data_IF_292199926282
#
_entry.id   IF_292199926282
#
_cell.length_a   1.000
_cell.length_b   1.000
_cell.length_c   1.000
_cell.angle_alpha   90.00
_cell.angle_beta   90.00
_cell.angle_gamma   90.00
#
_symmetry.space_group_name_H-M   'P 1'
#
loop_
_entity.id
_entity.type
_entity.pdbx_description
1 polymer ?
#
# COMPACT_ATOMS: atom_id res chain seq x y z
N UNK A 1 -12.22 -11.21 2.18
CA UNK A 1 -12.27 -10.43 3.26
C UNK A 1 -12.24 -8.50 2.22
N UNK A 2 -13.09 -7.71 2.70
CA UNK A 2 -12.53 -6.06 1.76
C UNK A 2 -10.87 -5.67 2.41
N UNK A 3 -10.26 -5.14 1.31
CA UNK A 3 -8.93 -4.72 1.40
C UNK A 3 -9.20 -3.49 1.22
N UNK A 4 -9.68 -2.39 1.39
CA UNK A 4 -10.20 -1.16 1.35
C UNK A 4 -11.18 -0.82 2.22
N UNK A 5 -10.35 -0.08 3.18
CA UNK A 5 -11.46 0.41 4.48
C UNK A 5 -11.79 2.06 4.26
N UNK A 6 -12.16 2.25 4.83
CA UNK A 6 -12.60 4.04 5.41
C UNK A 6 -12.10 4.15 6.91
N UNK A 7 -12.29 5.62 7.50
CA UNK A 7 -11.91 6.19 8.76
C UNK A 7 -12.56 5.21 9.74
N UNK A 8 -14.22 5.59 9.20
CA UNK A 8 -15.32 4.85 10.26
C UNK A 8 -14.96 3.15 10.23
N UNK A 9 -14.29 2.50 9.61
CA UNK A 9 -14.20 0.91 9.62
C UNK A 9 -12.60 0.99 10.22
N UNK A 10 -11.58 1.78 10.59
CA UNK A 10 -10.39 1.47 11.55
C UNK A 10 -10.30 -0.04 12.27
N UNK A 11 -11.56 -0.32 13.18
CA UNK A 11 -11.63 -1.47 13.88
C UNK A 11 -11.78 -2.46 12.93
N UNK A 12 -12.38 -2.62 11.66
CA UNK A 12 -12.31 -4.02 11.09
C UNK A 12 -10.25 -3.99 10.09
N UNK A 13 -9.83 -2.79 9.96
CA UNK A 13 -8.60 -2.84 9.54
C UNK A 13 -7.67 -3.26 10.41
N UNK A 14 -7.80 -3.04 11.66
CA UNK A 14 -7.18 -3.77 13.03
C UNK A 14 -7.65 -5.15 13.14
N UNK A 15 -8.15 -5.14 12.95
CA UNK A 15 -8.55 -6.19 13.32
C UNK A 15 -8.20 -7.74 12.65
N UNK A 16 -8.38 -7.19 10.83
CA UNK A 16 -7.92 -7.68 10.03
C UNK A 16 -6.33 -7.90 10.32
N UNK A 17 -5.67 -7.39 10.49
CA UNK A 17 -3.98 -6.62 10.80
C UNK A 17 -3.72 -7.90 11.44
N UNK A 18 -4.27 -7.98 13.00
CA UNK A 18 -4.33 -9.00 14.32
C UNK A 18 -4.23 -10.48 13.45
N UNK A 19 -5.11 -10.44 13.10
CA UNK A 19 -5.74 -12.02 12.36
C UNK A 19 -4.94 -12.65 11.73
N UNK A 20 -4.22 -12.05 10.83
CA UNK A 20 -3.39 -12.12 9.59
C UNK A 20 -2.24 -12.49 10.50
N UNK A 21 -1.67 -11.26 11.30
CA UNK A 21 -0.20 -11.51 11.82
C UNK A 21 -0.24 -12.79 13.20
N UNK A 22 -1.22 -13.12 13.20
CA UNK A 22 -1.50 -14.18 14.52
C UNK A 22 -0.34 -13.52 15.77
N UNK A 23 0.27 -14.68 15.95
CA UNK A 23 1.11 -14.50 17.26
C UNK A 23 2.56 -14.10 16.75
N UNK A 24 2.77 -13.51 15.02
CA UNK A 24 4.08 -13.25 15.26
C UNK A 24 4.14 -11.90 15.86
N UNK A 25 5.48 -11.51 16.49
CA UNK A 25 6.10 -10.29 16.98
C UNK A 25 6.35 -8.89 15.97
N UNK A 26 5.38 -7.88 16.11
CA UNK A 26 5.69 -6.68 15.13
C UNK A 26 7.57 -6.36 15.61
N UNK A 27 8.11 -6.24 14.28
CA UNK A 27 9.80 -6.13 14.26
C UNK A 27 9.84 -5.01 12.90
N UNK A 28 10.89 -4.16 13.16
CA UNK A 28 11.23 -3.82 12.26
C UNK A 28 12.26 -4.35 10.70
N UNK A 29 11.80 -4.26 9.69
CA UNK A 29 13.11 -4.61 8.33
C UNK A 29 13.37 -4.04 7.56
N UNK A 30 14.84 -4.57 7.89
CA UNK A 30 15.62 -3.56 6.53
C UNK A 30 16.31 -4.26 5.34
N UNK A 31 15.82 -3.55 4.27
CA UNK A 31 15.70 -3.89 2.80
C UNK A 31 17.14 -2.62 2.39
N UNK A 32 18.10 -3.62 1.94
CA UNK A 32 19.24 -2.67 1.34
C UNK A 32 18.62 -2.82 -0.22
N UNK A 33 18.55 -1.60 -0.43
CA UNK A 33 18.27 -1.27 -1.62
C UNK A 33 19.19 -0.12 -2.60
N UNK A 34 20.49 -0.91 -3.78
CA UNK A 34 21.55 -0.34 -4.09
C UNK A 34 22.46 0.85 -3.00
N UNK A 35 22.61 -0.42 -2.14
CA UNK A 35 23.64 0.56 -1.28
C UNK A 35 22.72 1.36 -0.16
N UNK A 36 21.69 1.73 -0.11
CA UNK A 36 20.93 2.39 0.81
C UNK A 36 19.48 1.37 1.61
N UNK A 37 19.73 1.82 2.97
CA UNK A 37 18.81 0.60 4.00
C UNK A 37 17.41 1.41 3.72
N UNK A 38 16.44 0.57 3.55
CA UNK A 38 14.73 1.16 3.71
C UNK A 38 14.21 0.47 4.83
N UNK A 39 14.16 1.18 5.78
CA UNK A 39 13.44 0.60 7.28
C UNK A 39 11.94 0.66 7.00
N UNK A 40 10.95 -0.59 7.38
CA UNK A 40 9.62 -0.97 7.68
C UNK A 40 9.57 -1.22 8.79
N UNK A 41 9.24 0.13 9.79
CA UNK A 41 9.28 0.00 11.19
C UNK A 41 8.03 -1.08 11.83
N UNK A 42 7.39 -1.37 10.80
CA UNK A 42 6.17 -2.83 11.59
C UNK A 42 5.95 -3.92 10.66
N UNK A 43 6.48 -5.23 10.61
CA UNK A 43 6.38 -5.94 9.86
C UNK A 43 6.00 -7.80 10.59
N UNK A 44 5.80 -8.23 10.15
CA UNK A 44 5.56 -9.44 10.48
C UNK A 44 5.64 -10.81 9.64
N UNK A 45 6.38 -11.90 9.68
CA UNK A 45 7.00 -12.53 8.68
C UNK A 45 6.90 -11.90 7.52
N UNK A 46 6.06 -12.41 6.14
CA UNK A 46 5.75 -12.05 4.71
C UNK A 46 4.90 -10.14 4.80
N UNK A 47 4.69 -10.09 6.25
CA UNK A 47 3.80 -9.21 6.10
C UNK A 47 4.32 -7.57 6.58
N UNK A 48 4.14 -6.65 5.90
CA UNK A 48 4.47 -5.24 6.42
C UNK A 48 3.09 -4.45 6.79
N UNK A 49 3.48 -3.12 7.90
CA UNK A 49 2.33 -2.19 7.71
C UNK A 49 2.93 -1.02 8.03
N UNK A 50 2.69 0.17 7.36
CA UNK A 50 3.15 1.32 7.15
C UNK A 50 1.69 2.49 7.31
N UNK A 51 2.74 3.97 6.91
CA UNK A 51 1.51 4.89 6.90
C UNK A 51 1.93 5.15 5.34
N UNK A 52 0.53 5.79 5.11
CA UNK A 52 1.18 6.93 4.14
C UNK A 52 2.48 7.54 3.81
N UNK A 53 2.38 8.29 5.20
CA UNK A 53 3.49 9.21 4.84
C UNK A 53 5.07 8.39 4.98
N UNK A 54 5.25 7.45 5.94
CA UNK A 54 6.31 6.77 5.41
C UNK A 54 6.56 5.93 4.28
N UNK A 55 5.58 5.57 3.42
CA UNK A 55 6.00 5.04 2.24
C UNK A 55 5.95 6.11 1.08
N UNK A 56 4.94 6.93 1.02
CA UNK A 56 4.91 8.44 0.00
C UNK A 56 5.56 9.34 0.28
N UNK A 57 5.53 9.90 1.63
CA UNK A 57 6.29 11.15 1.77
C UNK A 57 7.89 11.48 2.02
N UNK A 58 8.29 10.07 1.84
CA UNK A 58 9.99 9.99 2.15
C UNK A 58 10.55 9.88 0.77
N UNK A 59 11.50 10.04 0.56
CA UNK A 59 12.36 9.78 -1.33
C UNK A 59 12.57 8.31 -0.73
N UNK A 60 11.45 7.80 -1.25
CA UNK A 60 11.46 6.56 -1.88
C UNK A 60 11.23 6.71 -3.66
N UNK A 61 11.93 5.55 -4.39
CA UNK A 61 11.91 5.44 -5.58
C UNK A 61 12.04 3.93 -6.15
N UNK A 62 11.28 4.04 -7.00
CA UNK A 62 10.78 2.79 -7.76
C UNK A 62 11.50 1.34 -7.60
N UNK A 63 12.56 1.65 -7.28
CA UNK A 63 13.69 0.57 -6.72
C UNK A 63 13.39 -0.38 -5.21
N UNK A 64 13.36 1.15 -4.43
CA UNK A 64 12.66 0.64 -2.80
C UNK A 64 11.39 0.19 -3.38
N UNK A 65 10.14 0.51 -3.57
CA UNK A 65 8.82 0.29 -3.82
C UNK A 65 8.33 -1.11 -4.62
N UNK A 66 9.51 -1.88 -5.44
CA UNK A 66 10.20 -3.21 -5.55
C UNK A 66 10.82 -3.99 -5.01
N UNK A 67 11.28 -3.84 -4.06
CA UNK A 67 12.11 -4.68 -3.05
C UNK A 67 11.32 -4.42 -1.52
N UNK A 68 10.57 -3.44 -1.37
CA UNK A 68 8.98 -3.85 -0.84
C UNK A 68 8.30 -4.62 -1.19
N UNK A 69 7.46 -4.74 -2.58
CA UNK A 69 6.90 -5.98 -3.24
C UNK A 69 7.51 -6.69 -2.97
N UNK A 70 8.97 -7.45 -3.46
CA UNK A 70 9.37 -8.04 -3.39
C UNK A 70 9.52 -8.97 -1.98
N UNK A 71 9.95 -7.92 -0.78
CA UNK A 71 9.93 -8.88 0.45
C UNK A 71 8.53 -9.37 0.81
N UNK A 72 7.67 -8.39 0.75
CA UNK A 72 5.88 -8.78 1.51
C UNK A 72 5.05 -9.47 0.47
N UNK A 73 4.50 -9.92 0.92
CA UNK A 73 3.31 -10.64 0.58
C UNK A 73 2.30 -9.77 0.27
N UNK A 74 1.60 -9.29 1.53
CA UNK A 74 0.70 -8.45 2.20
C UNK A 74 1.72 -7.17 2.91
N UNK A 75 0.69 -6.08 2.31
CA UNK A 75 1.43 -4.25 2.89
C UNK A 75 -0.06 -4.26 3.74
N UNK A 76 0.05 -3.72 4.56
CA UNK A 76 -1.18 -2.56 4.84
C UNK A 76 -0.67 -1.43 4.83
N UNK A 77 -1.50 -0.40 4.05
CA UNK A 77 -0.86 1.26 4.13
C UNK A 77 -2.33 1.68 4.75
N UNK A 78 -2.04 2.45 6.21
CA UNK A 78 -2.92 3.44 6.48
C UNK A 78 -2.11 4.89 6.33
N UNK A 79 -4.02 5.77 7.09
CA UNK A 79 -3.65 7.13 7.03
C UNK A 79 -3.55 7.54 5.30
N UNK A 80 -4.25 7.31 4.27
CA UNK A 80 -4.19 7.84 3.32
C UNK A 80 -4.91 8.60 3.10
N UNK A 81 -4.61 9.78 2.45
CA UNK A 81 -5.46 11.19 2.35
C UNK A 81 -6.16 10.89 1.07
N UNK A 82 -6.90 12.30 0.93
CA UNK A 82 -7.38 12.36 -0.26
C UNK A 82 -6.00 13.27 -1.46
N UNK A 83 -5.88 13.37 -2.39
CA UNK A 83 -4.81 13.61 -3.23
C UNK A 83 -5.29 14.74 -3.60
N UNK A 84 -4.43 15.46 -4.13
CA UNK A 84 -4.67 16.74 -4.96
C UNK A 84 -3.19 17.84 -5.22
N UNK A 85 -3.41 18.91 -6.41
CA UNK A 85 -2.35 19.46 -6.83
C UNK A 85 -1.28 19.72 -5.07
N UNK A 86 -1.49 19.93 -3.62
CA UNK A 86 -1.22 20.20 -2.41
C UNK A 86 0.05 19.13 -2.34
N UNK A 87 -0.46 17.58 -2.93
CA UNK A 87 0.35 16.33 -2.45
C UNK A 87 1.21 15.71 -3.85
N UNK A 88 0.66 16.54 -4.37
CA UNK A 88 1.17 15.96 -6.05
C UNK A 88 2.44 14.72 -6.01
N UNK A 89 3.78 15.61 -5.28
CA UNK A 89 5.07 14.24 -5.08
C UNK A 89 4.35 13.29 -4.36
N UNK A 90 3.93 12.88 -3.48
CA UNK A 90 2.95 11.74 -2.72
C UNK A 90 2.22 11.67 -3.71
N UNK A 91 1.27 11.85 -4.59
CA UNK A 91 0.44 11.23 -5.25
C UNK A 91 0.97 10.22 -6.63
N UNK A 92 2.27 10.91 -7.30
CA UNK A 92 3.12 10.17 -8.06
C UNK A 92 3.80 8.99 -7.18
N UNK A 93 4.08 9.28 -6.08
CA UNK A 93 4.95 8.30 -5.03
C UNK A 93 4.33 6.79 -4.97
N UNK A 94 3.17 7.07 -4.34
CA UNK A 94 1.44 6.04 -4.60
C UNK A 94 1.28 5.62 -5.52
N UNK A 95 1.50 5.94 -6.92
CA UNK A 95 1.01 5.64 -8.23
C UNK A 95 2.01 4.55 -8.55
N UNK A 96 3.18 4.87 -8.54
CA UNK A 96 4.83 3.93 -8.44
C UNK A 96 4.21 2.93 -7.33
N UNK A 97 3.97 2.87 -6.00
CA UNK A 97 4.12 2.05 -5.03
C UNK A 97 2.78 0.82 -5.52
N UNK A 98 1.63 1.41 -6.20
CA UNK A 98 0.31 0.77 -6.43
C UNK A 98 1.00 -0.18 -7.98
N UNK A 99 2.03 0.37 -8.60
CA UNK A 99 2.25 -0.18 -9.92
C UNK A 99 3.65 -1.22 -9.61
N UNK A 100 3.97 -1.17 -8.24
CA UNK A 100 5.23 -2.54 -8.11
C UNK A 100 4.32 -3.49 -7.77
N UNK A 101 3.16 -3.05 -6.38
CA UNK A 101 2.55 -3.76 -5.81
C UNK A 101 1.95 -4.58 -6.53
N UNK A 102 1.04 -3.76 -7.78
CA UNK A 102 0.24 -4.88 -8.49
C UNK A 102 0.97 -5.99 -9.65
N UNK A 103 2.40 -5.54 -10.11
CA UNK A 103 3.16 -6.17 -10.55
C UNK A 103 3.70 -7.45 -9.77
N UNK A 104 3.88 -7.15 -8.98
CA UNK A 104 4.69 -8.28 -7.73
C UNK A 104 3.53 -9.00 -7.36
N UNK A 105 2.06 -8.86 -7.81
CA UNK A 105 1.16 -9.69 -7.27
C UNK A 105 0.89 -9.54 -5.62
N UNK A 106 1.68 -8.36 -5.05
CA UNK A 106 1.38 -8.48 -3.52
C UNK A 106 -0.39 -7.62 -3.09
N UNK A 107 -0.57 -8.10 -2.17
CA UNK A 107 -1.57 -7.97 -1.53
C UNK A 107 -1.68 -6.45 -0.93
N UNK A 108 -2.63 -5.76 -1.39
CA UNK A 108 -2.74 -4.07 -0.48
C UNK A 108 -4.02 -4.07 -0.02
N UNK A 109 -3.60 -3.89 1.59
CA UNK A 109 -4.98 -3.43 2.36
C UNK A 109 -4.76 -2.30 2.66
N UNK A 110 -5.70 -1.27 2.22
CA UNK A 110 -5.61 0.10 2.80
C UNK A 110 -6.86 0.36 3.14
N UNK A 111 -6.25 1.50 4.01
CA UNK A 111 -7.17 2.51 5.41
C UNK A 111 -7.03 3.86 4.81
N UNK A 112 -7.99 4.03 3.88
CA UNK A 112 -8.29 5.55 3.47
C UNK A 112 -9.11 6.58 3.52
N UNK A 113 -8.94 7.90 3.15
CA UNK A 113 -10.03 9.30 3.61
C UNK A 113 -11.23 8.50 2.85
N UNK A 114 -11.02 8.32 1.47
CA UNK A 114 -12.05 8.20 0.90
C UNK A 114 -11.43 6.80 -0.31
N UNK A 115 -12.71 6.46 -0.93
CA UNK A 115 -12.80 5.26 -1.81
C UNK A 115 -11.54 5.28 -2.98
N UNK A 116 -11.15 5.20 -4.02
CA UNK A 116 -10.19 4.88 -4.41
C UNK A 116 -10.43 5.83 -5.94
N UNK A 117 -12.02 5.94 -6.23
CA UNK A 117 -12.50 6.83 -7.38
C UNK A 117 -12.48 8.20 -6.81
N UNK A 118 -12.27 8.49 -5.58
CA UNK A 118 -12.61 9.69 -4.83
C UNK A 118 -11.01 10.33 -4.16
N UNK A 119 -10.07 9.42 -4.23
CA UNK A 119 -8.68 9.70 -3.78
C UNK A 119 -8.32 11.26 -4.41
N UNK A 120 -8.34 11.15 -5.95
CA UNK A 120 -7.83 12.13 -6.58
C UNK A 120 -7.96 12.38 -7.93
N UNK A 121 -9.56 13.13 -7.83
CA UNK A 121 -10.11 13.62 -8.99
C UNK A 121 -9.65 15.26 -9.23
N UNK A 122 -8.74 15.99 -9.07
CA UNK A 122 -8.56 16.75 -10.10
C UNK A 122 -7.27 17.33 -9.76
N UNK A 123 -6.41 17.63 -10.21
CA UNK A 123 -4.96 18.35 -10.87
C UNK A 123 -4.35 17.71 -12.13
N UNK A 124 -2.72 18.11 -11.81
CA UNK A 124 -1.75 17.35 -13.12
C UNK A 124 -1.26 15.94 -12.37
N UNK A 125 -2.07 15.21 -13.18
CA UNK A 125 -1.44 13.64 -13.07
C UNK A 125 -2.89 12.77 -12.63
N UNK A 126 -4.20 13.66 -12.53
CA UNK A 126 -5.22 13.00 -12.06
C UNK A 126 -6.13 11.73 -13.50
N UNK A 127 -5.93 11.70 -14.50
CA UNK A 127 -6.23 11.52 -15.96
C UNK A 127 -5.16 9.84 -15.36
N UNK A 128 -4.16 9.74 -15.12
CA UNK A 128 -3.00 8.84 -14.74
C UNK A 128 -3.33 8.05 -14.07
N UNK A 129 -3.81 8.93 -12.78
CA UNK A 129 -4.41 8.05 -12.05
C UNK A 129 -6.07 7.25 -12.12
N UNK A 130 -6.43 7.24 -12.94
CA UNK A 130 -7.33 6.50 -13.06
C UNK A 130 -7.18 5.26 -13.38
N UNK A 131 -6.14 4.84 -13.95
CA UNK A 131 -5.11 3.86 -13.94
C UNK A 131 -4.90 2.85 -12.48
N UNK A 132 -4.34 4.00 -11.67
CA UNK A 132 -4.44 3.63 -10.87
C UNK A 132 -5.70 3.06 -9.71
N UNK A 133 -6.52 4.14 -9.95
CA UNK A 133 -7.93 3.38 -9.50
C UNK A 133 -8.21 2.43 -9.93
N UNK A 134 -8.40 1.72 -11.53
CA UNK A 134 -8.56 0.65 -11.90
C UNK A 134 -7.93 -0.58 -11.04
N UNK A 135 -6.59 -0.35 -11.40
CA UNK A 135 -5.39 -1.45 -10.55
C UNK A 135 -6.16 -1.54 -8.87
N UNK A 136 -6.17 -0.43 -8.67
CA UNK A 136 -7.09 -0.69 -6.85
C UNK A 136 -8.21 -1.60 -6.95
N UNK A 137 -9.67 -0.86 -7.77
CA UNK A 137 -10.23 -2.18 -8.02
C UNK A 137 -10.61 -2.91 -8.31
N UNK A 138 -9.12 -3.39 -9.04
CA UNK A 138 -8.76 -4.91 -9.45
C UNK A 138 -8.37 -5.84 -8.24
N UNK A 139 -7.35 -5.53 -7.83
CA UNK A 139 -6.74 -6.00 -6.42
C UNK A 139 -7.54 -6.10 -5.14
N UNK A 140 -8.77 -5.28 -5.36
CA UNK A 140 -9.43 -5.34 -3.96
C UNK A 140 -10.61 -6.55 -4.73
N UNK A 141 -10.56 -6.83 -5.97
CA UNK A 141 -11.56 -8.20 -6.77
C UNK A 141 -11.65 -9.48 -6.02
N UNK A 142 -12.57 -10.40 -5.87
CA UNK A 142 -12.27 -11.36 -5.19
C UNK A 142 -11.26 -12.24 -6.20
N UNK A 143 -11.11 -12.42 -7.32
CA UNK A 143 -10.26 -13.30 -8.38
C UNK A 143 -8.83 -12.91 -8.23
N UNK A 144 -8.35 -11.81 -7.89
CA UNK A 144 -7.20 -11.10 -7.68
C UNK A 144 -7.15 -11.88 -6.45
N UNK A 145 -7.46 -11.78 -5.36
CA UNK A 145 -7.41 -12.61 -3.86
C UNK A 145 -6.81 -14.07 -3.94
N UNK A 146 -7.54 -14.79 -4.84
CA UNK A 146 -7.31 -16.54 -5.34
C UNK A 146 -5.59 -16.29 -5.93
N UNK A 147 -5.45 -15.53 -6.54
CA UNK A 147 -3.78 -15.73 -7.39
C UNK A 147 -3.07 -14.71 -6.77
N UNK A 148 -2.52 -14.27 -5.55
CA UNK A 148 -2.36 -13.86 -4.83
C UNK A 148 -0.64 -14.41 -4.40
N UNK A 149 0.68 -13.73 -3.94
CA UNK A 149 1.81 -14.43 -3.84
C UNK A 149 1.25 -15.93 -2.76
N UNK A 150 1.62 -16.63 -2.30
CA UNK A 150 1.55 -17.71 -1.04
C UNK A 150 2.51 -17.34 0.11
N UNK A 151 1.81 -17.30 1.44
CA UNK A 151 2.67 -16.67 2.65
C UNK A 151 4.02 -17.25 2.56
#
# INVERSE_FOLDING_TARGET
SPVWFTPDQKADFETLWFELRGGEPEEPAHLTVLGRDVVIERTAGGMARATFEALCARPLGPQDYLAIAGRFHTIFLEDIPVLGPANHHEARRFVTLIDALYEAKTRLVGLAVAPPEALYTEGVGAFEFERTVSRLNEMASADWLTHERPA
#
